data_IF_355320528016
#
_entry.id   IF_355320528016
#
_cell.length_a   1.000
_cell.length_b   1.000
_cell.length_c   1.000
_cell.angle_alpha   90.00
_cell.angle_beta   90.00
_cell.angle_gamma   90.00
#
_symmetry.space_group_name_H-M   'P 1'
#
loop_
_entity.id
_entity.type
_entity.pdbx_description
1 polymer ?
#
# COMPACT_ATOMS: atom_id res chain seq x y z
N UNK A 1 -24.82 18.67 -8.93
CA UNK A 1 -25.24 16.99 -9.15
C UNK A 1 -26.58 16.99 -8.17
N UNK A 2 -28.02 16.26 -8.60
CA UNK A 2 -28.89 16.58 -7.63
C UNK A 2 -29.08 15.63 -6.60
N UNK A 3 -29.31 15.83 -5.51
CA UNK A 3 -28.86 14.94 -4.60
C UNK A 3 -30.29 13.92 -4.13
N UNK A 4 -31.41 14.29 -4.40
CA UNK A 4 -32.68 13.36 -4.62
C UNK A 4 -32.17 12.37 -5.12
N UNK A 5 -32.24 12.12 -6.57
CA UNK A 5 -32.29 10.99 -7.24
C UNK A 5 -31.02 9.92 -6.51
N UNK A 6 -30.17 10.23 -6.14
CA UNK A 6 -29.79 8.92 -5.10
C UNK A 6 -30.23 8.01 -3.62
N UNK A 7 -31.41 9.00 -2.97
CA UNK A 7 -31.96 8.69 -2.43
C UNK A 7 -33.43 7.52 -2.60
N UNK A 8 -33.73 8.30 -3.93
CA UNK A 8 -34.84 7.32 -4.89
C UNK A 8 -34.35 6.74 -5.09
N UNK A 9 -32.78 5.76 -5.99
CA UNK A 9 -32.27 4.66 -6.78
C UNK A 9 -32.09 3.85 -5.76
N UNK A 10 -31.16 4.26 -4.63
CA UNK A 10 -30.62 2.93 -3.34
C UNK A 10 -30.16 3.76 -2.31
N UNK A 11 -30.98 3.45 -0.91
CA UNK A 11 -30.18 3.89 0.24
C UNK A 11 -28.86 3.71 0.46
N UNK A 12 -28.01 2.55 0.31
CA UNK A 12 -26.88 2.00 0.47
C UNK A 12 -25.93 3.27 -0.37
N UNK A 13 -26.40 3.55 -1.57
CA UNK A 13 -25.29 4.55 -2.60
C UNK A 13 -25.60 5.77 -1.87
N UNK A 14 -27.24 6.39 -1.10
CA UNK A 14 -27.03 8.02 -0.77
C UNK A 14 -25.84 7.89 0.94
N UNK A 15 -26.34 6.50 1.43
CA UNK A 15 -24.96 6.24 2.69
C UNK A 15 -23.81 6.54 2.39
N UNK A 16 -23.25 5.80 1.41
CA UNK A 16 -21.68 5.59 1.08
C UNK A 16 -21.50 7.24 0.57
N UNK A 17 -22.32 8.19 0.51
CA UNK A 17 -22.36 9.23 -0.33
C UNK A 17 -21.97 10.33 0.55
N UNK A 18 -22.73 10.00 1.66
CA UNK A 18 -22.91 10.81 2.90
C UNK A 18 -21.45 10.54 3.77
N UNK A 19 -21.06 9.43 3.95
CA UNK A 19 -19.65 8.92 4.50
C UNK A 19 -18.61 9.73 3.47
N UNK A 20 -18.56 9.72 2.27
CA UNK A 20 -17.88 10.02 1.42
C UNK A 20 -17.78 11.65 1.73
N UNK A 21 -18.51 12.22 1.74
CA UNK A 21 -18.48 13.87 2.06
C UNK A 21 -18.12 14.33 3.00
N UNK A 22 -18.13 13.63 4.40
CA UNK A 22 -17.27 13.47 5.39
C UNK A 22 -16.06 12.88 5.58
N UNK A 23 -15.29 12.44 5.09
CA UNK A 23 -14.47 11.71 4.48
C UNK A 23 -13.27 13.41 3.83
N UNK A 24 -14.04 13.89 2.65
CA UNK A 24 -14.00 15.03 1.65
C UNK A 24 -13.43 16.07 2.47
N UNK A 25 -14.49 16.26 3.48
CA UNK A 25 -14.28 17.81 4.25
C UNK A 25 -12.96 17.71 5.45
N UNK A 26 -13.01 16.42 6.02
CA UNK A 26 -11.83 16.09 7.12
C UNK A 26 -10.47 16.43 6.65
N UNK A 27 -10.56 15.69 4.90
CA UNK A 27 -9.18 15.60 4.40
C UNK A 27 -8.64 16.97 4.11
N UNK A 28 -9.81 17.60 2.88
CA UNK A 28 -9.62 18.98 2.87
C UNK A 28 -9.47 20.08 3.68
N UNK A 29 -10.00 19.80 4.72
CA UNK A 29 -9.49 20.58 5.91
C UNK A 29 -8.10 20.25 5.98
N UNK A 30 -7.36 19.16 6.19
CA UNK A 30 -5.68 19.02 6.46
C UNK A 30 -5.19 19.81 5.18
N UNK A 31 -5.60 19.55 3.81
CA UNK A 31 -4.69 20.03 3.07
C UNK A 31 -4.84 20.94 2.69
N UNK A 32 -5.75 22.02 3.13
CA UNK A 32 -5.79 23.90 3.05
C UNK A 32 -5.06 24.04 4.65
N UNK A 33 -5.38 23.26 5.55
CA UNK A 33 -3.97 23.52 6.88
C UNK A 33 -2.71 23.50 6.26
N UNK A 34 -1.67 25.16 6.31
CA UNK A 34 -0.65 24.52 6.69
C UNK A 34 -0.35 24.31 7.92
N UNK A 35 -0.17 23.54 8.25
CA UNK A 35 -0.02 22.61 9.62
C UNK A 35 1.49 22.46 10.01
N UNK A 36 1.26 23.08 11.18
CA UNK A 36 3.22 23.07 11.22
C UNK A 36 3.43 21.53 11.59
N UNK A 37 4.84 21.48 11.60
CA UNK A 37 5.22 19.70 11.76
C UNK A 37 5.09 19.60 13.33
N UNK A 38 5.21 20.41 14.58
CA UNK A 38 4.60 20.09 15.61
C UNK A 38 3.36 19.49 15.84
N UNK A 39 2.55 20.46 15.35
CA UNK A 39 0.83 19.96 15.03
C UNK A 39 0.70 17.88 14.36
N UNK A 40 1.21 18.14 13.35
CA UNK A 40 1.40 17.04 12.78
C UNK A 40 1.88 15.65 13.62
N UNK A 41 2.99 15.97 14.13
CA UNK A 41 3.48 15.00 15.66
C UNK A 41 2.58 14.94 16.78
N UNK A 42 2.21 15.98 17.12
CA UNK A 42 1.23 15.50 17.93
C UNK A 42 0.03 14.70 17.83
N UNK A 43 -0.83 14.87 16.19
CA UNK A 43 -1.56 14.30 15.91
C UNK A 43 -1.44 12.61 15.60
N UNK A 44 0.14 12.65 15.40
CA UNK A 44 0.28 10.98 15.00
C UNK A 44 0.39 10.62 16.59
N UNK A 45 0.80 10.98 17.50
CA UNK A 45 1.27 10.68 18.75
C UNK A 45 0.07 10.21 19.36
N UNK A 46 -1.34 11.03 19.34
CA UNK A 46 -2.60 10.54 19.81
C UNK A 46 -2.97 9.59 18.84
N UNK A 47 -3.13 9.64 17.27
CA UNK A 47 -3.72 8.47 16.69
C UNK A 47 -2.90 7.17 17.01
N UNK A 48 -1.41 7.19 17.24
CA UNK A 48 -0.57 6.23 17.90
C UNK A 48 -1.23 5.48 18.76
N UNK A 49 -1.17 6.41 20.27
CA UNK A 49 -1.93 5.64 21.75
C UNK A 49 -3.51 5.86 21.11
N UNK A 50 -4.20 5.75 20.24
CA UNK A 50 -5.56 5.31 19.77
C UNK A 50 -5.62 4.50 19.37
N UNK A 51 -4.84 3.77 18.57
CA UNK A 51 -4.84 3.26 17.84
C UNK A 51 -4.04 1.37 18.40
N UNK A 52 -3.14 1.59 18.90
CA UNK A 52 -1.66 0.89 19.91
C UNK A 52 -2.18 0.59 21.15
N UNK A 53 -2.74 1.02 21.73
CA UNK A 53 -2.48 1.40 23.20
C UNK A 53 -1.37 2.38 23.81
N UNK A 54 -0.61 2.35 23.07
CA UNK A 54 1.00 2.72 23.71
C UNK A 54 1.35 4.28 23.25
N UNK A 55 2.52 4.68 24.16
CA UNK A 55 2.78 5.94 24.06
C UNK A 55 3.76 6.17 22.89
N UNK A 56 4.01 7.02 22.10
CA UNK A 56 4.93 7.29 21.02
C UNK A 56 6.25 8.42 21.49
N UNK A 57 7.03 8.00 21.99
CA UNK A 57 7.95 9.12 22.64
C UNK A 57 9.46 9.45 21.29
N UNK A 58 9.13 10.89 20.84
CA UNK A 58 9.91 11.23 19.71
C UNK A 58 11.43 11.29 19.86
N UNK A 59 11.69 11.23 21.53
CA UNK A 59 13.35 11.18 21.36
C UNK A 59 13.86 9.85 21.37
N UNK A 60 13.10 9.02 21.41
CA UNK A 60 13.47 7.53 21.72
C UNK A 60 12.81 6.38 20.76
N UNK A 61 13.23 6.21 19.47
CA UNK A 61 12.04 5.52 18.86
C UNK A 61 12.99 4.29 18.68
N UNK A 62 12.48 3.20 19.15
CA UNK A 62 13.16 1.80 19.34
C UNK A 62 12.57 0.80 18.18
N UNK A 63 11.01 0.65 18.70
CA UNK A 63 10.50 -0.31 17.44
C UNK A 63 9.89 0.36 16.25
N UNK A 64 9.52 -1.25 15.45
CA UNK A 64 9.59 -0.58 14.09
C UNK A 64 8.16 0.24 13.75
N UNK A 65 6.78 -0.02 14.82
CA UNK A 65 6.17 0.83 14.65
C UNK A 65 6.46 2.54 14.49
N UNK A 66 6.98 2.17 15.97
CA UNK A 66 8.05 3.90 16.32
C UNK A 66 8.29 4.86 14.81
N UNK A 67 9.19 3.63 14.87
CA UNK A 67 10.66 4.13 13.68
C UNK A 67 9.26 4.65 12.39
N UNK A 68 8.28 3.84 11.54
CA UNK A 68 7.28 4.44 10.63
C UNK A 68 6.87 5.48 11.20
N UNK A 69 5.92 5.70 11.99
CA UNK A 69 5.79 6.94 12.57
C UNK A 69 6.92 8.13 12.58
N UNK A 70 7.82 8.28 12.56
CA UNK A 70 8.60 8.79 12.20
C UNK A 70 8.83 8.85 10.89
N UNK A 71 9.48 8.52 9.88
CA UNK A 71 9.64 8.29 8.56
C UNK A 71 8.38 8.39 8.15
N UNK A 72 7.26 8.22 8.28
CA UNK A 72 6.23 9.22 7.55
C UNK A 72 6.06 10.21 7.00
N UNK A 73 6.71 10.99 8.33
CA UNK A 73 6.20 12.39 8.16
C UNK A 73 7.66 13.19 8.16
N UNK A 74 8.88 12.41 8.42
CA UNK A 74 10.31 13.25 8.53
C UNK A 74 10.99 12.71 6.84
N UNK A 75 10.59 11.61 6.22
CA UNK A 75 11.22 11.13 4.94
C UNK A 75 10.62 11.54 4.19
N UNK A 76 9.66 12.26 3.92
CA UNK A 76 8.85 12.74 2.91
C UNK A 76 9.72 13.45 1.66
N UNK A 77 10.79 11.94 0.52
CA UNK A 77 11.33 12.05 -0.31
C UNK A 77 10.51 11.66 -1.70
N UNK A 78 10.93 12.62 -2.72
CA UNK A 78 10.15 12.31 -4.04
C UNK A 78 10.44 11.16 -4.15
N UNK A 79 11.56 10.66 -4.35
CA UNK A 79 11.37 9.13 -4.72
C UNK A 79 10.38 8.52 -3.87
N UNK A 80 10.28 8.81 -2.64
CA UNK A 80 9.25 7.74 -2.43
C UNK A 80 7.88 7.50 -3.22
N UNK A 81 7.54 8.99 -3.18
CA UNK A 81 6.52 9.51 -3.79
C UNK A 81 6.43 8.45 -5.58
N UNK A 82 7.64 8.59 -6.32
CA UNK A 82 7.25 8.17 -7.51
C UNK A 82 6.97 6.43 -7.26
N UNK A 83 7.30 5.78 -6.30
CA UNK A 83 7.56 4.08 -6.03
C UNK A 83 5.87 3.72 -5.42
N UNK A 84 5.35 4.73 -4.43
CA UNK A 84 3.83 4.96 -3.72
C UNK A 84 2.96 4.97 -5.25
N UNK A 85 3.23 5.51 -6.37
CA UNK A 85 2.51 5.47 -7.28
C UNK A 85 2.49 4.50 -8.21
N UNK A 86 1.57 3.87 -8.50
CA UNK A 86 1.10 2.55 -9.12
C UNK A 86 1.75 2.75 -10.56
N UNK A 87 1.35 4.12 -11.03
CA UNK A 87 1.29 3.99 -12.37
C UNK A 87 3.62 4.51 -12.23
N UNK A 88 3.38 5.47 -11.85
CA UNK A 88 5.05 5.65 -12.57
C UNK A 88 5.91 5.03 -11.58
N UNK A 89 5.53 4.28 -10.67
CA UNK A 89 6.66 2.98 -10.19
C UNK A 89 7.20 2.08 -11.24
N UNK A 90 6.06 1.48 -12.18
CA UNK A 90 6.38 0.73 -13.07
C UNK A 90 7.57 1.44 -14.53
N UNK A 91 8.21 2.74 -14.62
CA UNK A 91 9.36 2.75 -14.83
C UNK A 91 10.92 2.20 -14.22
N UNK A 92 10.35 2.55 -12.73
CA UNK A 92 11.34 2.15 -12.10
C UNK A 92 11.81 0.80 -11.91
N UNK A 93 10.32 -0.05 -12.11
CA UNK A 93 10.20 -1.84 -12.08
C UNK A 93 11.11 -2.12 -13.41
N UNK A 94 10.99 -1.38 -14.44
CA UNK A 94 10.94 -1.78 -15.59
C UNK A 94 13.11 -1.78 -15.90
N UNK A 95 13.17 -0.67 -15.34
CA UNK A 95 14.88 -0.42 -15.25
C UNK A 95 15.64 -1.25 -13.75
N UNK A 96 15.10 -2.03 -12.90
CA UNK A 96 15.23 -2.30 -11.87
C UNK A 96 15.61 -3.71 -11.79
N UNK A 97 14.32 -4.17 -12.39
CA UNK A 97 14.35 -5.61 -12.65
C UNK A 97 13.89 -6.43 -14.20
N UNK A 98 13.03 -5.30 -15.22
CA UNK A 98 12.39 -6.30 -16.07
C UNK A 98 11.02 -5.44 -16.39
N UNK A 99 10.93 -5.26 -17.69
CA UNK A 99 8.88 -5.06 -17.77
C UNK A 99 8.23 -6.50 -17.67
N UNK A 100 8.98 -7.68 -17.99
CA UNK A 100 8.48 -9.06 -17.90
C UNK A 100 7.75 -8.97 -16.72
N UNK A 101 7.72 -8.46 -15.86
CA UNK A 101 7.23 -8.77 -14.29
C UNK A 101 6.44 -7.28 -14.08
N UNK A 102 5.90 -6.40 -14.93
CA UNK A 102 4.93 -6.21 -14.86
C UNK A 102 3.68 -6.67 -15.58
N UNK A 103 2.60 -6.08 -14.42
CA UNK A 103 1.28 -6.44 -15.01
C UNK A 103 0.86 -5.69 -16.23
N UNK A 104 0.28 -6.31 -17.56
CA UNK A 104 -0.13 -5.22 -18.44
C UNK A 104 -0.95 -4.72 -18.06
N UNK A 105 -1.13 -2.70 -18.61
CA UNK A 105 -2.00 -2.05 -18.33
C UNK A 105 -2.77 -2.30 -19.35
N UNK A 106 -3.83 -1.76 -19.47
CA UNK A 106 -4.76 -1.47 -20.57
C UNK A 106 -5.61 -0.30 -20.71
N UNK A 107 -5.29 0.77 -19.71
CA UNK A 107 -5.57 2.12 -20.12
C UNK A 107 -5.16 2.88 -18.56
N UNK A 108 -4.88 4.22 -18.79
CA UNK A 108 -4.63 5.26 -18.41
C UNK A 108 -5.94 5.89 -17.72
N UNK A 109 -6.69 6.98 -17.37
CA UNK A 109 -7.05 8.12 -17.60
C UNK A 109 -6.92 9.10 -16.47
N UNK A 110 -7.75 10.96 -16.42
CA UNK A 110 -7.35 11.22 -15.45
C UNK A 110 -8.54 11.54 -14.69
N UNK A 111 -9.57 10.88 -15.15
CA UNK A 111 -11.27 10.52 -14.53
C UNK A 111 -11.71 9.58 -15.21
N UNK A 112 -13.18 9.47 -14.56
CA UNK A 112 -13.72 8.14 -14.94
C UNK A 112 -14.77 8.11 -16.29
N UNK A 113 -15.18 8.90 -17.00
CA UNK A 113 -15.99 9.53 -17.72
C UNK A 113 -15.10 9.10 -19.23
N UNK A 114 -13.50 9.06 -19.18
CA UNK A 114 -12.73 9.05 -20.04
C UNK A 114 -12.91 7.18 -20.52
N UNK A 115 -13.27 6.57 -19.53
CA UNK A 115 -13.28 4.66 -19.76
C UNK A 115 -14.00 4.44 -20.65
N UNK A 116 -13.47 4.06 -22.12
CA UNK A 116 -14.07 2.99 -22.74
C UNK A 116 -14.43 1.93 -22.57
N UNK A 117 -15.45 1.70 -21.81
CA UNK A 117 -15.60 -0.11 -21.51
C UNK A 117 -15.56 -0.97 -22.56
N UNK A 118 -15.67 -0.66 -23.67
CA UNK A 118 -15.91 -1.57 -24.69
C UNK A 118 -14.79 -1.71 -25.45
N UNK A 119 -13.40 -1.08 -25.23
CA UNK A 119 -12.04 -2.04 -25.75
C UNK A 119 -11.65 -2.41 -23.97
N UNK A 120 -12.45 -2.66 -23.36
CA UNK A 120 -11.53 -3.60 -22.14
C UNK A 120 -12.03 -4.77 -22.02
N UNK A 121 -10.92 -6.25 -21.74
CA UNK A 121 -11.24 -7.17 -21.89
C UNK A 121 -12.61 -7.58 -21.20
N UNK A 122 -13.28 -9.19 -20.91
CA UNK A 122 -14.34 -8.96 -20.43
C UNK A 122 -13.90 -8.99 -18.63
N UNK A 123 -12.22 -9.46 -18.29
CA UNK A 123 -12.12 -9.43 -17.19
C UNK A 123 -10.97 -8.15 -16.78
N UNK A 124 -10.75 -7.67 -15.96
CA UNK A 124 -10.01 -6.51 -15.67
C UNK A 124 -9.84 -5.84 -14.22
N UNK A 125 -8.59 -5.33 -13.99
CA UNK A 125 -9.00 -4.80 -12.83
C UNK A 125 -8.93 -3.50 -12.97
N UNK A 126 -9.54 -2.11 -12.46
CA UNK A 126 -9.41 -0.79 -12.51
C UNK A 126 -9.34 -0.32 -10.65
N UNK A 127 -8.11 0.27 -10.42
CA UNK A 127 -7.27 0.86 -9.22
C UNK A 127 -7.42 2.54 -9.80
N UNK A 128 -6.82 2.99 -8.61
CA UNK A 128 -6.20 4.51 -8.68
C UNK A 128 -5.02 4.10 -8.31
N UNK A 129 -4.26 5.39 -8.40
CA UNK A 129 -2.99 5.12 -8.53
C UNK A 129 -2.23 5.86 -7.38
N UNK A 130 -2.57 6.38 -6.57
CA UNK A 130 -2.52 7.47 -5.28
C UNK A 130 -2.72 6.51 -4.05
N UNK A 131 -3.43 5.88 -3.86
CA UNK A 131 -4.24 5.25 -2.48
C UNK A 131 -3.94 3.92 -2.33
N UNK A 132 -4.31 3.10 -1.00
CA UNK A 132 -4.75 2.00 -0.52
C UNK A 132 -6.11 1.54 -0.75
N UNK A 133 -6.48 0.36 -1.32
CA UNK A 133 -7.92 -0.19 -1.29
C UNK A 133 -8.77 0.79 -1.86
N UNK A 134 -8.12 1.04 -3.18
CA UNK A 134 -9.01 2.11 -4.40
C UNK A 134 -8.89 1.09 -5.66
N UNK A 135 -9.17 -0.15 -5.45
CA UNK A 135 -9.14 -0.91 -6.10
C UNK A 135 -10.60 -1.58 -6.64
N UNK A 136 -10.79 -2.18 -7.75
CA UNK A 136 -12.38 -2.99 -8.41
C UNK A 136 -12.41 -3.75 -9.27
N UNK A 137 -11.92 -5.07 -9.09
CA UNK A 137 -11.97 -6.36 -9.89
C UNK A 137 -13.08 -6.61 -10.63
N UNK A 138 -13.24 -6.86 -11.86
CA UNK A 138 -14.38 -6.98 -12.55
C UNK A 138 -13.81 -8.42 -13.27
N UNK A 139 -14.56 -9.69 -12.81
CA UNK A 139 -14.61 -11.12 -13.22
C UNK A 139 -15.67 -11.50 -14.22
N UNK A 140 -16.33 -10.16 -14.57
CA UNK A 140 -17.73 -10.30 -15.51
C UNK A 140 -17.98 -9.01 -15.59
N UNK A 141 -17.93 -8.09 -17.32
CA UNK A 141 -18.36 -6.89 -17.68
C UNK A 141 -20.46 -7.07 -17.33
N UNK A 142 -20.89 -8.54 -17.55
CA UNK A 142 -22.45 -8.30 -17.37
C UNK A 142 -22.74 -8.14 -15.80
N UNK A 143 -22.00 -8.26 -15.35
CA UNK A 143 -22.41 -7.99 -13.76
C UNK A 143 -21.76 -6.44 -13.17
N UNK A 144 -20.97 -5.95 -13.92
CA UNK A 144 -20.92 -4.79 -13.72
C UNK A 144 -21.29 -3.68 -13.52
N UNK A 145 -21.40 -2.66 -12.48
CA UNK A 145 -22.03 -1.80 -12.17
C UNK A 145 -21.44 -0.06 -12.56
N UNK A 146 -21.56 0.45 -13.76
CA UNK A 146 -20.84 1.29 -14.16
C UNK A 146 -21.58 2.40 -13.19
N UNK A 147 -22.62 2.62 -12.79
CA UNK A 147 -22.56 4.02 -11.96
C UNK A 147 -22.20 4.09 -10.53
N UNK A 148 -22.35 2.76 -9.70
CA UNK A 148 -21.29 2.29 -8.83
C UNK A 148 -20.11 2.75 -8.91
N UNK A 149 -19.06 2.04 -10.02
CA UNK A 149 -17.67 2.46 -9.78
C UNK A 149 -17.39 4.06 -9.78
N UNK A 150 -18.34 4.39 -11.07
CA UNK A 150 -18.23 5.93 -11.24
C UNK A 150 -18.45 6.96 -9.79
N UNK A 151 -19.30 6.15 -9.05
CA UNK A 151 -19.03 6.93 -7.19
C UNK A 151 -18.21 6.80 -6.64
N UNK A 152 -16.96 5.66 -7.00
CA UNK A 152 -16.44 5.33 -5.79
C UNK A 152 -14.97 6.10 -6.56
N UNK A 153 -14.87 6.12 -7.90
CA UNK A 153 -13.53 6.63 -8.66
C UNK A 153 -13.91 7.82 -8.34
N UNK A 154 -15.10 9.01 -8.56
CA UNK A 154 -14.74 10.19 -8.53
C UNK A 154 -14.78 10.52 -6.92
N UNK A 155 -14.82 9.54 -5.81
CA UNK A 155 -14.72 9.54 -4.54
C UNK A 155 -13.12 9.61 -4.75
N UNK A 156 -12.33 8.48 -4.43
CA UNK A 156 -11.12 8.31 -4.93
C UNK A 156 -10.00 9.10 -5.36
N UNK A 157 -10.67 9.53 -6.50
CA UNK A 157 -9.66 10.89 -7.30
C UNK A 157 -9.80 11.93 -6.21
N UNK A 158 -10.96 12.37 -5.79
CA UNK A 158 -10.91 13.46 -4.86
C UNK A 158 -10.15 13.46 -3.70
N UNK A 159 -10.10 12.39 -2.99
CA UNK A 159 -9.07 11.93 -1.68
C UNK A 159 -7.83 12.41 -2.22
N UNK A 160 -6.97 12.92 -1.08
CA UNK A 160 -5.42 13.19 -0.69
C UNK A 160 -5.32 11.87 0.24
N UNK A 161 -4.66 11.14 -0.49
CA UNK A 161 -4.39 9.53 0.45
C UNK A 161 -3.99 9.50 1.91
N UNK A 162 -2.69 10.92 2.00
CA UNK A 162 -1.97 11.21 2.63
C UNK A 162 -2.26 11.53 4.13
N UNK A 163 -3.46 12.50 4.33
CA UNK A 163 -4.01 12.81 4.85
C UNK A 163 -5.51 11.82 5.15
N UNK A 164 -6.30 10.65 4.19
CA UNK A 164 -7.05 9.55 4.74
C UNK A 164 -6.75 9.67 6.48
N UNK A 165 -5.99 8.84 6.82
CA UNK A 165 -5.81 8.39 8.25
C UNK A 165 -4.36 8.42 9.05
N UNK A 166 -3.82 9.38 8.30
CA UNK A 166 -1.87 9.50 9.77
C UNK A 166 -0.76 9.92 8.54
N UNK A 167 -1.31 11.00 7.88
CA UNK A 167 -0.12 11.54 7.49
C UNK A 167 0.92 10.37 6.34
N UNK A 168 0.33 9.60 5.46
CA UNK A 168 0.79 8.90 4.74
C UNK A 168 1.85 9.72 3.55
N UNK A 169 3.01 10.49 4.20
CA UNK A 169 3.05 11.47 3.05
C UNK A 169 3.70 11.55 1.74
N UNK A 170 4.03 10.21 1.76
CA UNK A 170 4.52 9.41 0.09
C UNK A 170 3.55 9.72 -0.86
N UNK A 171 2.10 9.07 -0.67
CA UNK A 171 1.06 9.62 -1.41
C UNK A 171 0.62 11.09 -1.89
N UNK A 172 1.26 12.26 -0.93
CA UNK A 172 0.91 13.29 -0.69
C UNK A 172 0.77 14.51 -2.39
N UNK A 173 1.72 14.12 -3.10
CA UNK A 173 2.00 14.66 -4.47
C UNK A 173 1.72 13.66 -5.86
N UNK A 174 0.99 12.39 -5.48
CA UNK A 174 0.84 11.85 -6.57
C UNK A 174 -0.50 12.90 -7.43
N UNK A 175 -0.43 12.62 -8.23
CA UNK A 175 -1.58 12.93 -9.87
C UNK A 175 -2.52 11.72 -9.42
N UNK A 176 -3.58 12.22 -9.49
CA UNK A 176 -4.34 10.99 -9.19
C UNK A 176 -4.90 10.57 -10.92
N UNK A 177 -5.19 9.32 -10.88
CA UNK A 177 -5.21 8.53 -12.18
C UNK A 177 -6.07 7.05 -11.63
N UNK A 178 -6.21 6.71 -12.84
CA UNK A 178 -7.21 5.55 -13.17
C UNK A 178 -6.64 4.47 -14.45
N UNK A 179 -6.16 3.38 -13.60
CA UNK A 179 -5.28 2.55 -14.01
C UNK A 179 -6.19 1.40 -14.38
N UNK A 180 -6.50 0.79 -15.69
CA UNK A 180 -6.87 -0.21 -16.07
C UNK A 180 -5.58 -1.62 -16.16
N UNK A 181 -5.74 -2.53 -15.54
CA UNK A 181 -4.68 -3.64 -15.71
C UNK A 181 -5.33 -5.01 -15.81
N UNK A 182 -4.82 -5.71 -16.92
CA UNK A 182 -5.12 -7.33 -16.77
C UNK A 182 -5.38 -8.03 -15.71
N UNK A 183 -6.54 -8.66 -15.68
CA UNK A 183 -6.74 -9.58 -14.56
C UNK A 183 -6.10 -10.50 -14.57
N UNK A 184 -5.52 -11.00 -13.77
CA UNK A 184 -4.18 -12.09 -13.48
C UNK A 184 -4.71 -12.72 -12.02
N UNK A 185 -4.81 -14.59 -12.31
CA UNK A 185 -4.94 -14.94 -11.46
C UNK A 185 -4.21 -16.59 -11.90
N UNK A 186 -3.48 -17.92 -10.73
CA UNK A 186 -3.62 -18.79 -11.19
C UNK A 186 -4.47 -20.21 -11.82
N UNK A 187 -4.09 -21.25 -11.68
CA UNK A 187 -5.02 -22.19 -12.39
C UNK A 187 -6.41 -22.27 -11.66
N UNK A 188 -6.35 -22.01 -10.49
CA UNK A 188 -7.32 -22.32 -8.62
C UNK A 188 -8.29 -20.84 -9.21
N UNK A 189 -7.24 -19.71 -9.55
CA UNK A 189 -8.59 -18.47 -9.95
C UNK A 189 -7.87 -17.86 -8.89
N UNK A 190 -6.73 -18.14 -8.21
CA UNK A 190 -6.19 -17.17 -6.71
C UNK A 190 -5.37 -16.40 -7.05
N UNK A 191 -5.26 -15.21 -6.58
CA UNK A 191 -4.07 -14.40 -6.44
C UNK A 191 -2.96 -14.91 -5.34
N UNK A 192 -2.05 -15.51 -5.39
CA UNK A 192 -0.45 -15.37 -4.32
C UNK A 192 -0.08 -14.88 -4.48
N UNK A 193 -0.07 -13.93 -3.29
CA UNK A 193 0.51 -12.33 -2.50
C UNK A 193 1.48 -12.58 -2.10
N UNK A 194 2.93 -12.54 -2.29
CA UNK A 194 4.05 -12.19 -1.01
C UNK A 194 4.47 -10.86 -0.95
N UNK A 195 4.82 -10.78 0.38
CA UNK A 195 4.95 -9.31 0.56
C UNK A 195 6.46 -9.25 1.85
N UNK A 196 7.59 -8.69 1.26
CA UNK A 196 8.44 -9.15 1.52
C UNK A 196 9.38 -7.66 1.93
N UNK A 197 9.05 -7.83 3.54
CA UNK A 197 9.61 -7.02 4.23
C UNK A 197 11.14 -6.65 4.20
N UNK A 198 11.59 -5.64 3.69
CA UNK A 198 13.00 -5.17 3.24
C UNK A 198 13.22 -4.17 4.10
N UNK A 199 14.78 -4.09 4.69
CA UNK A 199 15.08 -3.11 5.83
C UNK A 199 16.78 -2.97 5.15
N UNK A 200 17.39 -2.05 4.96
CA UNK A 200 18.62 -1.27 4.54
C UNK A 200 18.76 -2.06 3.09
N UNK A 201 17.73 -1.90 1.79
CA UNK A 201 18.00 -3.09 0.97
C UNK A 201 18.08 -4.41 0.65
N UNK A 202 17.64 -4.76 2.27
CA UNK A 202 17.63 -6.43 2.32
C UNK A 202 15.85 -7.25 2.65
N UNK A 203 15.32 -7.91 1.83
CA UNK A 203 14.71 -8.86 2.49
C UNK A 203 14.85 -9.79 3.56
N UNK A 204 14.32 -9.35 4.52
CA UNK A 204 14.49 -10.54 6.07
C UNK A 204 13.29 -11.34 6.23
N UNK A 205 12.37 -11.00 5.89
CA UNK A 205 10.73 -11.49 5.76
C UNK A 205 9.67 -12.02 4.89
N UNK A 206 8.75 -12.89 4.29
CA UNK A 206 8.08 -12.98 3.13
C UNK A 206 6.62 -13.16 4.55
N UNK A 207 5.93 -12.69 3.83
CA UNK A 207 4.41 -12.56 4.46
C UNK A 207 3.40 -13.42 3.13
N UNK A 208 2.93 -14.58 3.83
CA UNK A 208 1.68 -15.11 2.93
C UNK A 208 0.48 -15.02 3.21
N UNK A 209 -1.30 -14.60 2.84
CA UNK A 209 -1.83 -14.24 3.02
C UNK A 209 -2.98 -15.32 2.54
N UNK A 210 -3.83 -15.85 3.23
CA UNK A 210 -4.54 -16.88 2.58
C UNK A 210 -5.81 -15.95 3.08
N UNK A 211 -6.67 -16.91 1.86
CA UNK A 211 -8.31 -16.51 2.25
C UNK A 211 -8.74 -15.40 2.83
N UNK A 212 -8.57 -14.33 2.15
CA UNK A 212 -8.39 -13.13 2.53
C UNK A 212 -10.09 -12.38 2.83
N UNK A 213 -11.19 -13.58 1.94
CA UNK A 213 -12.36 -13.13 1.59
C UNK A 213 -13.03 -13.71 2.83
N UNK A 214 -12.62 -14.93 3.02
CA UNK A 214 -13.19 -15.40 4.68
C UNK A 214 -12.27 -15.66 5.89
N UNK A 215 -11.74 -15.89 6.61
CA UNK A 215 -10.92 -15.86 7.50
C UNK A 215 -9.84 -15.91 7.35
N UNK A 216 -9.31 -14.23 7.35
CA UNK A 216 -7.62 -14.00 6.99
C UNK A 216 -6.90 -14.56 7.70
N UNK A 217 -6.16 -15.39 7.08
CA UNK A 217 -4.52 -16.31 8.03
C UNK A 217 -3.45 -15.73 7.44
N UNK A 218 -2.26 -15.42 8.08
CA UNK A 218 -1.12 -14.97 7.31
C UNK A 218 0.34 -15.64 7.61
N UNK A 219 0.86 -16.36 7.13
CA UNK A 219 1.88 -16.73 8.01
C UNK A 219 3.25 -15.73 7.29
N UNK A 220 4.29 -16.07 8.79
CA UNK A 220 5.17 -14.94 8.07
C UNK A 220 6.62 -15.96 7.97
N UNK A 221 7.39 -16.38 6.84
CA UNK A 221 8.69 -16.73 6.45
C UNK A 221 9.88 -15.63 7.08
N UNK A 222 11.20 -16.56 7.31
CA UNK A 222 12.37 -15.56 6.71
C UNK A 222 12.86 -16.39 5.44
N UNK A 223 14.01 -15.67 4.92
CA UNK A 223 14.39 -15.76 3.84
C UNK A 223 15.21 -17.49 3.70
N UNK A 224 15.15 -18.43 4.69
CA UNK A 224 15.32 -19.88 4.58
C UNK A 224 14.02 -20.49 4.37
N UNK A 225 12.96 -19.56 4.58
CA UNK A 225 11.68 -20.36 4.43
C UNK A 225 11.22 -20.87 5.99
N UNK A 226 11.86 -20.59 6.95
CA UNK A 226 11.54 -20.91 8.15
C UNK A 226 10.14 -20.30 8.88
N UNK A 227 9.40 -20.48 9.05
CA UNK A 227 7.87 -20.22 9.88
C UNK A 227 8.32 -19.52 10.85
N UNK A 228 8.06 -18.28 11.31
CA UNK A 228 8.43 -17.16 12.08
C UNK A 228 7.30 -17.19 13.34
N UNK A 229 7.73 -17.31 14.57
CA UNK A 229 6.71 -17.52 15.63
C UNK A 229 5.48 -16.03 16.04
N UNK A 230 5.56 -15.22 15.12
CA UNK A 230 4.97 -13.77 14.82
C UNK A 230 4.17 -13.33 13.85
N UNK A 231 3.28 -12.32 14.44
CA UNK A 231 2.71 -11.88 12.75
C UNK A 231 2.01 -10.16 13.70
N UNK A 232 1.58 -9.51 12.51
CA UNK A 232 1.60 -8.37 12.22
C UNK A 232 -0.33 -8.36 11.95
N UNK A 233 -1.10 -7.37 12.87
CA UNK A 233 -2.33 -7.44 13.26
C UNK A 233 -2.76 -9.22 14.11
N UNK A 234 -3.79 -9.01 14.42
CA UNK A 234 -4.52 -10.12 14.89
C UNK A 234 -4.75 -11.39 14.25
N UNK A 235 -3.68 -11.44 12.82
CA UNK A 235 -4.26 -12.65 12.14
C UNK A 235 -3.93 -14.12 13.05
N UNK A 236 -3.64 -15.08 12.43
CA UNK A 236 -3.74 -16.45 12.66
C UNK A 236 -2.72 -16.86 11.91
N UNK A 237 -2.67 -18.16 12.18
CA UNK A 237 -1.26 -18.44 11.28
C UNK A 237 -1.98 -19.95 10.47
N UNK A 238 -1.43 -20.32 9.24
CA UNK A 238 -2.54 -21.33 8.36
C UNK A 238 -2.38 -22.70 9.50
N UNK A 239 -3.46 -23.78 9.77
CA UNK A 239 -3.33 -24.96 10.54
C UNK A 239 -2.78 -26.22 9.56
N UNK A 240 -2.07 -25.56 8.20
CA UNK A 240 -1.22 -26.45 7.53
C UNK A 240 0.02 -25.75 6.72
N UNK A 241 0.80 -26.39 6.44
CA UNK A 241 2.43 -26.02 5.82
C UNK A 241 2.15 -25.61 4.46
N UNK A 242 2.78 -24.59 4.34
CA UNK A 242 2.90 -23.52 3.01
C UNK A 242 4.12 -24.02 2.67
N UNK A 243 3.96 -24.89 1.17
CA UNK A 243 4.98 -25.03 0.54
C UNK A 243 6.09 -23.91 -0.02
N UNK A 244 7.73 -23.92 -0.22
CA UNK A 244 8.24 -23.08 -0.75
C UNK A 244 8.07 -22.91 -1.90
N UNK A 245 7.65 -21.68 -2.44
CA UNK A 245 7.21 -22.11 -4.27
C UNK A 245 8.77 -21.82 -4.94
N UNK A 246 9.22 -23.18 -5.94
CA UNK A 246 9.90 -23.22 -6.53
C UNK A 246 10.92 -22.28 -7.19
N UNK A 247 10.12 -20.78 -7.75
CA UNK A 247 10.85 -19.81 -7.50
C UNK A 247 11.02 -19.24 -6.67
N UNK A 248 11.24 -19.21 -5.27
CA UNK A 248 11.34 -17.91 -4.60
C UNK A 248 12.96 -17.52 -4.15
N UNK A 249 14.28 -18.45 -4.52
CA UNK A 249 15.31 -17.62 -4.95
C UNK A 249 15.19 -16.41 -6.24
N UNK A 250 14.31 -16.50 -7.11
CA UNK A 250 14.43 -15.44 -7.65
C UNK A 250 13.69 -14.34 -7.45
N UNK A 251 12.21 -14.92 -6.61
CA UNK A 251 11.82 -13.74 -5.61
C UNK A 251 12.44 -12.87 -4.99
N UNK A 252 13.37 -13.47 -4.08
CA UNK A 252 14.69 -13.09 -3.35
C UNK A 252 15.89 -11.91 -3.97
N UNK A 253 16.05 -12.02 -5.33
CA UNK A 253 17.02 -11.47 -6.12
C UNK A 253 16.09 -10.33 -6.10
N UNK A 254 14.86 -10.55 -7.07
CA UNK A 254 14.03 -9.29 -7.53
C UNK A 254 13.68 -8.09 -6.41
N UNK A 255 13.22 -8.98 -5.70
CA UNK A 255 13.18 -7.87 -4.07
C UNK A 255 14.59 -7.29 -3.92
N UNK A 256 15.69 -8.17 -3.67
CA UNK A 256 16.46 -7.46 -3.36
C UNK A 256 17.25 -6.07 -3.96
N UNK A 257 16.72 -6.40 -5.81
CA UNK A 257 17.38 -5.13 -6.49
C UNK A 257 16.22 -4.11 -6.46
N UNK A 258 14.87 -4.38 -6.16
CA UNK A 258 13.81 -3.38 -5.81
C UNK A 258 13.89 -2.62 -4.40
N UNK A 259 14.78 -3.32 -3.85
CA UNK A 259 14.67 -2.43 -2.05
C UNK A 259 15.97 -1.87 -2.32
N UNK A 260 17.11 -2.21 -3.01
CA UNK A 260 18.37 -1.43 -2.87
C UNK A 260 18.47 -0.29 -2.42
N UNK A 261 19.27 0.46 -1.93
CA UNK A 261 19.45 2.07 -1.46
C UNK A 261 17.88 2.40 -0.60
N UNK A 262 16.61 1.51 -0.09
CA UNK A 262 15.77 2.01 0.54
C UNK A 262 16.42 1.40 1.90
N UNK A 263 16.04 2.22 2.78
CA UNK A 263 16.27 2.02 4.50
C UNK A 263 14.93 1.39 4.99
N UNK A 264 14.10 1.16 4.64
CA UNK A 264 13.04 0.42 4.55
C UNK A 264 11.41 0.63 3.80
N UNK A 265 11.65 -0.47 3.18
CA UNK A 265 10.05 -1.18 2.41
C UNK A 265 9.50 -2.38 2.44
N UNK A 266 8.24 -2.33 1.61
CA UNK A 266 7.69 -3.61 1.80
C UNK A 266 7.42 -4.03 0.54
N UNK A 267 8.11 -4.94 -0.06
CA UNK A 267 8.05 -5.29 -1.57
C UNK A 267 6.79 -6.29 -2.12
N UNK A 268 6.05 -6.22 -2.73
CA UNK A 268 4.90 -7.32 -2.69
C UNK A 268 5.18 -7.88 -4.29
N UNK A 269 5.22 -9.01 -4.50
CA UNK A 269 4.97 -10.03 -5.49
C UNK A 269 3.90 -10.51 -5.52
N UNK A 270 3.27 -11.21 -6.82
CA UNK A 270 2.34 -12.01 -7.17
C UNK A 270 3.29 -13.27 -7.91
N UNK A 271 2.67 -14.32 -7.84
CA UNK A 271 3.07 -15.33 -8.54
C UNK A 271 1.91 -16.53 -9.08
N UNK A 272 2.15 -16.47 -10.31
CA UNK A 272 0.86 -16.97 -10.99
C UNK A 272 1.22 -18.43 -11.68
N UNK A 273 1.25 -19.68 -11.67
CA UNK A 273 1.65 -20.62 -11.73
C UNK A 273 3.20 -20.46 -12.44
N UNK A 274 3.87 -20.11 -11.10
CA UNK A 274 4.86 -19.92 -11.34
C UNK A 274 5.34 -18.25 -12.61
N UNK A 275 5.27 -17.91 -12.76
CA UNK A 275 5.08 -16.82 -13.44
C UNK A 275 5.01 -15.53 -12.19
N UNK A 276 6.47 -15.00 -12.26
CA UNK A 276 6.49 -13.89 -10.98
C UNK A 276 5.50 -12.27 -11.67
N UNK A 277 5.23 -11.57 -10.87
CA UNK A 277 4.72 -10.37 -11.43
C UNK A 277 4.59 -9.44 -9.97
N UNK A 278 5.21 -7.99 -10.25
CA UNK A 278 5.49 -6.85 -9.41
C UNK A 278 3.67 -6.72 -8.83
N UNK A 279 3.68 -6.31 -7.75
CA UNK A 279 2.18 -6.03 -6.94
C UNK A 279 2.84 -4.44 -6.83
N UNK A 280 3.36 -3.82 -5.53
CA UNK A 280 3.49 -2.37 -5.20
C UNK A 280 4.83 -2.62 -4.50
N UNK A 281 5.52 -1.24 -3.71
CA UNK A 281 6.06 -1.09 -2.93
C UNK A 281 5.48 -0.32 -2.33
N UNK A 282 5.35 -0.18 -0.29
CA UNK A 282 4.58 0.09 0.31
C UNK A 282 6.20 0.67 1.49
N UNK A 283 5.87 1.71 1.78
CA UNK A 283 6.62 2.48 2.37
C UNK A 283 5.84 2.26 4.12
N UNK A 284 4.40 2.41 4.63
CA UNK A 284 4.03 2.47 5.60
C UNK A 284 3.03 1.43 5.56
N UNK A 285 3.19 0.23 5.64
CA UNK A 285 2.61 -0.80 5.92
C UNK A 285 1.41 -0.93 7.01
N UNK A 286 0.41 -1.11 7.26
CA UNK A 286 -0.69 -1.26 8.20
C UNK A 286 -0.62 0.58 8.56
N UNK A 287 -0.50 1.49 8.17
CA UNK A 287 -0.20 2.73 8.29
C UNK A 287 0.63 3.00 9.60
N UNK A 288 1.55 2.09 10.12
CA UNK A 288 2.22 2.15 10.90
C UNK A 288 1.69 1.76 12.23
N UNK A 289 0.59 1.72 12.14
CA UNK A 289 -0.34 1.40 13.24
C UNK A 289 -0.90 0.01 14.00
N UNK A 290 -0.54 -1.03 12.86
CA UNK A 290 -0.83 -2.55 13.34
C UNK A 290 0.37 -3.24 14.19
N UNK A 291 0.03 -3.18 15.23
CA UNK A 291 0.81 -3.99 16.46
C UNK A 291 1.53 -5.66 15.91
N UNK A 292 2.66 -5.13 15.99
CA UNK A 292 3.43 -6.94 15.89
C UNK A 292 3.50 -7.47 17.27
N UNK A 293 2.77 -9.03 17.45
CA UNK A 293 2.55 -9.80 18.16
C UNK A 293 3.58 -11.59 18.23
N UNK A 294 3.94 -11.76 19.06
CA UNK A 294 4.68 -10.41 20.31
C UNK A 294 5.32 -9.70 20.27
N UNK A 295 4.83 -8.67 21.61
CA UNK A 295 5.69 -7.45 20.81
C UNK A 295 7.59 -7.27 20.72
N UNK A 296 8.20 -8.27 21.46
CA UNK A 296 9.66 -8.44 20.91
C UNK A 296 9.63 -8.83 19.59
N UNK A 297 9.00 -8.94 18.57
CA UNK A 297 9.67 -8.59 17.24
C UNK A 297 9.19 -7.03 16.49
N UNK A 298 8.56 -6.48 17.47
CA UNK A 298 8.49 -4.94 17.16
C UNK A 298 9.70 -4.24 17.00
N UNK A 299 10.06 -4.73 18.69
CA UNK A 299 11.94 -4.28 18.59
C UNK A 299 12.55 -5.07 17.74
N UNK A 300 12.78 -6.46 17.48
CA UNK A 300 13.69 -6.66 16.73
C UNK A 300 13.79 -6.42 15.09
N UNK A 301 12.11 -6.27 14.23
CA UNK A 301 12.09 -5.53 13.17
C UNK A 301 12.63 -4.30 13.45
N UNK A 302 12.16 -3.33 14.55
CA UNK A 302 12.88 -1.96 14.83
C UNK A 302 14.50 -1.77 14.34
N UNK A 303 15.30 -2.82 15.16
CA UNK A 303 16.48 -2.94 15.23
C UNK A 303 17.30 -3.35 14.04
N UNK A 304 16.78 -4.30 13.50
CA UNK A 304 16.80 -3.94 10.99
C UNK A 304 16.58 -2.27 10.67
N UNK A 305 15.99 -1.70 11.06
CA UNK A 305 15.81 -0.25 10.69
C UNK A 305 16.59 1.12 11.33
N UNK A 306 17.98 1.49 10.92
CA UNK A 306 18.19 2.56 10.95
C UNK A 306 17.98 3.52 10.65
N UNK A 307 16.99 4.39 11.48
CA UNK A 307 17.21 6.04 11.29
C UNK A 307 18.00 6.84 10.69
N UNK A 308 19.14 6.69 11.31
CA UNK A 308 20.56 7.44 10.60
C UNK A 308 20.67 7.48 9.20
N UNK A 309 20.48 6.23 8.72
CA UNK A 309 20.97 6.27 7.39
C UNK A 309 20.08 7.20 6.61
N UNK A 310 18.87 7.33 7.11
CA UNK A 310 17.48 7.73 6.34
C UNK A 310 17.63 9.46 6.84
N UNK A 311 18.14 9.99 7.67
CA UNK A 311 18.46 11.50 8.15
C UNK A 311 19.76 11.68 7.47
N UNK A 312 20.51 11.06 6.88
CA UNK A 312 22.28 11.19 6.12
C UNK A 312 21.22 11.88 5.16
N UNK A 313 20.70 10.71 3.76
CA UNK A 313 20.37 11.05 2.46
C UNK A 313 18.92 12.22 2.25
N UNK A 314 18.91 12.87 3.28
CA UNK A 314 17.52 13.53 3.56
C UNK A 314 18.63 14.91 3.51
N UNK A 315 19.67 14.74 4.02
CA UNK A 315 20.84 16.00 4.11
C UNK A 315 21.87 16.28 2.97
N UNK A 316 21.83 15.44 2.27
CA UNK A 316 22.35 15.20 1.11
C UNK A 316 21.56 16.28 -0.39
N UNK A 317 20.21 15.56 0.09
CA UNK A 317 19.33 16.31 -1.12
C UNK A 317 18.85 17.41 -0.76
N UNK A 318 19.10 17.95 0.71
CA UNK A 318 18.90 19.57 1.49
C UNK A 318 20.01 20.20 0.73
N UNK A 319 21.11 19.67 1.03
CA UNK A 319 22.27 20.32 0.49
C UNK A 319 22.92 20.70 -0.99
N UNK A 320 22.23 19.66 -2.06
CA UNK A 320 22.14 20.01 -3.58
C UNK A 320 20.88 20.70 -3.78
N UNK A 321 20.43 21.30 -3.38
CA UNK A 321 19.52 22.36 -3.46
C UNK A 321 19.65 23.77 -3.45
N UNK A 322 20.82 23.80 -2.49
CA UNK A 322 20.96 25.00 -2.34
C UNK A 322 22.48 25.69 -2.98
#
# INVERSE_FOLDING_TARGET
MNITKYKDYNNLLYFLYIKYKKIKMKVKEYNNKKLDNTEIMKKVQQDYNKFTGKNLDWSKLETYNEKMQWSKINNDVPFKTILSDKYKVRAWVKTAIGEEYLIPILGVWDNYKEIDFDYLPNKFVLKTNNASGSNLIVKDKKNFNSFRAKLFFDMWLSVNFAYLNGFQMQYKRIEPKIIAESFIADSNGELNDFKFLCFDGKPYYCWVDFDRFEDHKRNVYDMDWNLQPWNQHNYSNTDFTIEKPKNFELMKDLVKRLSAGLGQVRVDLYNVDGKIYFGEMTFTNGNGFELIKPDEYNLKLGQLWSLENEKKVNKIESSSKT
#
